data_IF_780330184713
#
_entry.id   IF_780330184713
#
_cell.length_a   1.000
_cell.length_b   1.000
_cell.length_c   1.000
_cell.angle_alpha   90.00
_cell.angle_beta   90.00
_cell.angle_gamma   90.00
#
_symmetry.space_group_name_H-M   'P 1'
#
loop_
_entity.id
_entity.type
_entity.pdbx_description
1 polymer ?
#
# COMPACT_ATOMS: atom_id res chain seq x y z
N UNK A 1 6.93 18.46 -21.60
CA UNK A 1 7.58 19.56 -20.62
C UNK A 1 7.13 19.37 -19.57
N UNK A 2 7.41 19.00 -18.38
CA UNK A 2 6.56 19.27 -16.99
C UNK A 2 7.06 20.32 -16.31
N UNK A 3 6.33 21.10 -15.77
CA UNK A 3 6.72 22.48 -15.02
C UNK A 3 6.83 22.09 -13.22
N UNK A 4 7.96 22.59 -12.93
CA UNK A 4 9.10 22.88 -11.85
C UNK A 4 7.96 23.43 -10.83
N UNK A 5 7.07 24.52 -11.38
CA UNK A 5 6.15 25.20 -10.85
C UNK A 5 5.62 25.05 -9.73
N UNK A 6 4.97 23.70 -9.61
CA UNK A 6 3.74 23.45 -8.93
C UNK A 6 4.34 23.03 -7.80
N UNK A 7 3.98 23.50 -6.32
CA UNK A 7 4.43 23.59 -5.03
C UNK A 7 4.08 22.06 -4.13
N UNK A 8 4.99 21.54 -3.90
CA UNK A 8 5.37 20.25 -3.06
C UNK A 8 3.89 20.26 -2.48
N UNK A 9 3.12 21.23 -2.29
CA UNK A 9 1.42 20.90 -1.20
C UNK A 9 0.21 21.28 -2.23
N UNK A 10 0.70 20.60 -3.39
CA UNK A 10 -0.57 20.27 -4.03
C UNK A 10 -0.45 18.57 -4.46
N UNK A 11 0.03 18.18 -3.99
CA UNK A 11 -0.23 16.33 -3.75
C UNK A 11 -0.05 15.68 -2.55
N UNK A 12 -1.42 14.92 -2.45
CA UNK A 12 -2.27 14.63 -1.47
C UNK A 12 -1.86 13.15 -1.92
N UNK A 13 -2.07 12.14 -1.05
CA UNK A 13 -1.69 11.20 -0.88
C UNK A 13 -2.94 10.19 -1.78
N UNK A 14 -4.04 10.69 -1.57
CA UNK A 14 -5.46 10.50 -2.39
C UNK A 14 -5.60 10.40 -4.40
N UNK A 15 -4.51 11.13 -4.25
CA UNK A 15 -4.09 11.23 -5.78
C UNK A 15 -3.53 10.07 -6.77
N UNK A 16 -3.20 8.77 -5.42
CA UNK A 16 -2.31 7.83 -5.64
C UNK A 16 -3.07 6.40 -5.51
N UNK A 17 -2.54 5.31 -6.16
CA UNK A 17 -2.94 4.13 -5.88
C UNK A 17 -2.22 3.72 -4.39
N UNK A 18 -2.59 2.81 -3.59
CA UNK A 18 -2.15 2.58 -2.38
C UNK A 18 -2.26 1.08 -1.66
N UNK A 19 -1.19 0.83 -1.26
CA UNK A 19 -1.68 -0.85 -0.84
C UNK A 19 -2.20 -0.70 0.84
N UNK A 20 -2.90 -1.24 1.70
CA UNK A 20 -3.16 -1.16 2.73
C UNK A 20 -2.63 -2.39 3.54
N UNK A 21 -1.75 -2.77 4.43
CA UNK A 21 -1.36 -4.00 5.00
C UNK A 21 -1.66 -4.28 6.42
N UNK A 22 -1.77 -5.28 7.19
CA UNK A 22 -1.42 -5.22 8.89
C UNK A 22 0.05 -5.98 8.65
N UNK A 23 0.55 -5.17 9.25
CA UNK A 23 1.94 -5.73 9.64
C UNK A 23 2.93 -5.74 11.46
N UNK A 24 3.56 -6.78 11.27
CA UNK A 24 4.25 -6.88 12.90
C UNK A 24 5.03 -5.35 13.41
N UNK A 25 4.55 -4.71 14.61
CA UNK A 25 5.46 -3.77 14.71
C UNK A 25 6.40 -3.96 15.75
N UNK A 26 7.48 -3.25 16.23
CA UNK A 26 8.63 -3.49 16.25
C UNK A 26 8.51 -4.09 18.02
N UNK A 27 7.09 -3.75 18.62
CA UNK A 27 6.67 -4.10 20.14
C UNK A 27 6.15 -5.96 19.70
N UNK A 28 6.12 -6.25 18.97
CA UNK A 28 5.46 -7.91 18.62
C UNK A 28 4.53 -7.75 18.29
N UNK A 29 2.96 -6.49 18.49
CA UNK A 29 2.11 -6.25 17.91
C UNK A 29 1.94 -6.01 16.52
N UNK A 30 0.62 -5.91 16.02
CA UNK A 30 0.23 -5.38 14.87
C UNK A 30 -0.27 -4.21 14.45
N UNK A 31 0.22 -3.37 13.60
CA UNK A 31 0.13 -1.64 13.23
C UNK A 31 -0.59 -1.91 11.54
N UNK A 32 -0.84 -1.09 11.26
CA UNK A 32 -1.40 -0.48 10.01
C UNK A 32 -0.79 -0.28 9.02
N UNK A 33 0.29 -0.66 7.62
CA UNK A 33 1.12 -0.33 7.35
C UNK A 33 0.23 0.06 6.03
N UNK A 34 0.66 1.57 5.26
CA UNK A 34 -0.02 2.32 4.26
C UNK A 34 0.99 2.29 2.80
N UNK A 35 1.21 1.80 1.72
CA UNK A 35 2.18 2.35 0.81
C UNK A 35 1.64 2.64 -0.10
N UNK A 36 2.04 3.84 -0.65
CA UNK A 36 2.01 4.44 -2.23
C UNK A 36 2.49 3.32 -3.52
N UNK A 37 1.40 2.72 -4.20
CA UNK A 37 1.84 1.96 -5.31
C UNK A 37 3.22 2.84 -6.29
N UNK A 38 3.88 2.04 -7.04
CA UNK A 38 4.87 2.60 -7.50
C UNK A 38 6.20 4.04 -7.37
N UNK A 39 5.47 4.13 -5.57
CA UNK A 39 6.97 4.87 -5.19
C UNK A 39 7.36 4.31 -4.04
N UNK A 40 8.76 3.57 -4.66
CA UNK A 40 9.21 2.20 -3.93
C UNK A 40 10.02 3.33 -2.13
N UNK A 41 9.50 2.78 -1.30
CA UNK A 41 9.80 3.13 0.07
C UNK A 41 8.87 4.01 0.33
N UNK A 42 7.78 4.93 -0.11
CA UNK A 42 7.00 6.15 0.13
C UNK A 42 5.90 5.33 1.69
N UNK A 43 6.18 4.93 2.72
CA UNK A 43 5.42 3.79 3.31
C UNK A 43 5.23 5.16 4.56
N UNK A 44 4.03 4.46 5.19
CA UNK A 44 3.28 5.03 6.72
C UNK A 44 2.84 3.84 7.56
N UNK A 45 2.92 3.78 8.64
CA UNK A 45 2.60 2.83 10.01
C UNK A 45 1.66 3.65 10.67
N UNK A 46 0.68 3.10 10.90
CA UNK A 46 0.08 3.71 12.16
C UNK A 46 -0.72 2.43 13.17
N UNK A 47 -0.93 2.24 14.57
CA UNK A 47 -2.32 1.56 15.15
C UNK A 47 -3.27 1.69 14.45
N UNK A 48 -3.94 2.44 13.77
CA UNK A 48 -5.22 2.77 13.13
C UNK A 48 -4.79 3.42 11.77
N UNK A 49 -5.79 3.65 11.03
CA UNK A 49 -5.92 4.07 9.15
C UNK A 49 -6.12 5.31 9.52
N UNK A 50 -6.26 6.73 10.62
CA UNK A 50 -6.21 7.96 10.35
C UNK A 50 -5.15 8.24 11.26
N UNK A 51 -3.95 7.64 11.66
CA UNK A 51 -2.39 7.85 11.79
C UNK A 51 -1.93 7.71 10.86
N UNK A 52 -1.89 6.15 10.07
CA UNK A 52 -0.94 5.50 9.36
C UNK A 52 -1.51 6.75 7.72
N UNK A 53 -2.79 6.93 7.68
CA UNK A 53 -2.91 8.11 6.80
C UNK A 53 -2.51 9.69 6.95
N UNK A 54 -2.01 10.09 8.08
CA UNK A 54 -1.47 11.32 8.53
C UNK A 54 -0.10 11.27 8.32
N UNK A 55 0.51 10.00 8.97
CA UNK A 55 2.05 9.76 8.15
C UNK A 55 2.42 9.38 6.86
N UNK A 56 1.25 8.85 6.36
CA UNK A 56 1.59 8.89 4.30
C UNK A 56 1.84 10.25 3.79
N UNK A 57 0.58 11.56 3.79
CA UNK A 57 1.43 12.70 3.59
C UNK A 57 2.53 13.23 3.99
N UNK A 58 3.34 13.01 4.98
CA UNK A 58 4.90 13.49 5.59
C UNK A 58 5.35 12.48 4.74
N UNK A 59 5.01 11.10 4.70
CA UNK A 59 6.61 10.08 3.53
C UNK A 59 6.45 10.67 2.05
N UNK A 60 5.45 11.01 1.45
CA UNK A 60 5.29 11.42 0.41
C UNK A 60 5.85 12.87 0.33
N UNK A 61 5.52 13.79 0.92
CA UNK A 61 6.62 15.09 0.86
C UNK A 61 7.80 14.75 1.22
N UNK A 62 8.71 13.53 1.57
CA UNK A 62 9.77 13.58 2.28
C UNK A 62 9.76 12.37 0.81
N UNK A 63 9.51 11.75 -0.03
CA UNK A 63 10.30 11.45 -0.92
C UNK A 63 10.01 11.76 -2.18
N UNK A 64 9.20 13.43 -2.45
CA UNK A 64 9.25 14.16 -3.63
C UNK A 64 10.80 15.08 -3.10
N UNK A 65 10.81 15.39 -1.51
CA UNK A 65 11.77 16.01 -1.69
C UNK A 65 13.21 15.65 -2.03
N UNK A 66 13.17 13.97 -2.18
CA UNK A 66 14.37 13.41 -2.11
C UNK A 66 14.69 13.07 -3.93
N UNK A 67 13.01 12.77 -4.20
CA UNK A 67 13.59 11.91 -5.47
C UNK A 67 13.04 12.81 -6.55
N UNK A 68 12.10 13.95 -6.41
CA UNK A 68 11.99 14.77 -7.11
C UNK A 68 10.66 14.40 -7.65
N UNK A 69 9.71 15.33 -7.65
CA UNK A 69 8.31 15.53 -8.03
C UNK A 69 7.55 15.24 -10.05
N UNK A 70 9.02 15.26 -10.45
CA UNK A 70 8.75 14.79 -12.06
C UNK A 70 8.84 13.22 -12.47
N UNK A 71 9.23 12.09 -10.85
CA UNK A 71 9.17 10.72 -10.46
C UNK A 71 7.66 10.38 -10.38
N UNK A 72 6.84 11.29 -9.69
CA UNK A 72 5.50 10.54 -9.45
C UNK A 72 4.76 9.83 -10.78
N UNK A 73 3.93 9.07 -10.33
CA UNK A 73 3.20 8.60 -11.28
C UNK A 73 1.67 9.19 -11.55
N UNK A 74 1.26 9.01 -12.87
CA UNK A 74 0.27 9.63 -13.37
C UNK A 74 -1.07 9.85 -11.79
N UNK A 75 -1.43 10.91 -11.96
CA UNK A 75 -2.30 11.44 -10.80
C UNK A 75 -3.61 11.05 -11.16
N UNK A 76 -4.12 9.72 -10.17
CA UNK A 76 -5.80 9.39 -11.12
C UNK A 76 -6.97 9.69 -10.03
N UNK A 77 -8.13 10.02 -11.07
CA UNK A 77 -9.17 10.53 -10.70
C UNK A 77 -9.79 9.61 -10.01
N UNK A 78 -8.94 9.65 -8.45
CA UNK A 78 -9.78 8.28 -7.52
C UNK A 78 -8.59 7.96 -7.47
N UNK A 79 -8.89 7.85 -5.80
CA UNK A 79 -8.13 6.72 -4.59
C UNK A 79 -8.22 5.34 -4.64
N UNK A 80 -7.69 4.57 -5.33
CA UNK A 80 -7.57 3.27 -5.46
C UNK A 80 -7.13 2.61 -4.53
N UNK A 81 -8.09 2.44 -3.23
CA UNK A 81 -7.66 1.72 -2.27
C UNK A 81 -7.31 -0.20 -2.49
N UNK A 82 -6.21 -0.29 -2.32
CA UNK A 82 -6.22 -2.07 -2.24
C UNK A 82 -6.12 -2.36 -0.77
N UNK A 83 -6.87 -2.68 -0.44
CA UNK A 83 -6.41 -4.14 0.69
C UNK A 83 -6.25 -4.99 0.94
N UNK A 84 -5.46 -5.65 1.36
CA UNK A 84 -4.70 -6.95 1.13
C UNK A 84 -4.92 -7.44 2.77
N UNK A 85 -5.90 -8.40 2.28
CA UNK A 85 -6.56 -8.78 3.48
C UNK A 85 -5.53 -9.68 4.06
N UNK A 86 -5.43 -10.56 5.61
CA UNK A 86 -4.05 -10.64 6.03
C UNK A 86 -3.60 -12.04 5.43
N UNK A 87 -2.10 -12.63 5.98
CA UNK A 87 -1.80 -13.76 5.44
C UNK A 87 -2.73 -14.88 5.77
N UNK A 88 -3.31 -15.97 4.86
CA UNK A 88 -3.91 -16.71 5.06
C UNK A 88 -3.37 -17.45 6.30
N UNK A 89 -4.42 -18.12 7.17
CA UNK A 89 -4.12 -19.07 8.51
C UNK A 89 -3.63 -20.31 7.79
N UNK A 90 -3.14 -21.30 8.59
CA UNK A 90 -2.27 -22.49 7.72
C UNK A 90 -3.46 -23.38 7.71
N UNK A 91 -4.89 -23.42 8.41
CA UNK A 91 -5.86 -23.88 8.06
C UNK A 91 -6.51 -23.54 6.94
N UNK A 92 -6.22 -22.13 6.42
CA UNK A 92 -6.98 -21.88 5.19
C UNK A 92 -6.01 -22.48 3.43
N UNK A 93 -4.73 -22.28 3.98
CA UNK A 93 -3.86 -22.50 2.96
C UNK A 93 -3.65 -24.38 2.63
N UNK A 94 -3.77 -24.85 4.02
CA UNK A 94 -4.28 -26.49 3.95
C UNK A 94 -5.41 -26.72 3.29
N UNK A 95 -7.20 -25.99 3.19
CA UNK A 95 -7.98 -26.30 2.80
C UNK A 95 -8.28 -25.77 1.68
N UNK A 96 -7.24 -24.93 0.89
CA UNK A 96 -7.65 -24.54 -0.21
C UNK A 96 -7.04 -25.04 -1.06
N UNK A 97 -5.21 -25.49 -0.75
CA UNK A 97 -4.62 -26.56 -1.09
C UNK A 97 -5.07 -27.91 -1.54
N UNK A 98 -6.30 -28.54 -0.38
CA UNK A 98 -6.75 -29.78 -0.34
C UNK A 98 -8.11 -29.74 -1.86
N UNK A 99 -8.56 -28.44 -1.83
CA UNK A 99 -9.54 -28.29 -3.20
C UNK A 99 -9.28 -28.03 -4.25
N UNK A 100 -7.70 -27.58 -4.46
CA UNK A 100 -7.29 -27.97 -5.73
C UNK A 100 -6.80 -29.04 -6.17
N UNK A 101 -5.98 -30.43 -5.42
CA UNK A 101 -6.21 -31.33 -5.82
C UNK A 101 -7.49 -32.00 -6.14
N UNK A 102 -8.62 -31.66 -5.38
CA UNK A 102 -9.33 -32.63 -5.38
C UNK A 102 -10.13 -32.32 -7.09
N UNK A 103 -9.82 -30.82 -7.59
CA UNK A 103 -10.42 -30.41 -8.94
C UNK A 103 -9.26 -31.01 -9.83
N UNK A 104 -8.21 -31.39 -9.59
CA UNK A 104 -7.13 -31.62 -10.44
C UNK A 104 -7.54 -33.61 -11.10
N UNK A 105 -8.02 -33.77 -10.17
CA UNK A 105 -8.53 -35.37 -10.10
C UNK A 105 -9.53 -35.60 -10.67
N UNK A 106 -10.45 -34.64 -10.52
CA UNK A 106 -11.87 -34.93 -11.34
C UNK A 106 -11.56 -34.30 -13.01
N UNK A 107 -10.91 -34.24 -13.39
CA UNK A 107 -10.51 -33.37 -14.90
C UNK A 107 -9.24 -34.77 -15.64
N UNK A 108 -9.30 -35.91 -15.02
CA UNK A 108 -8.74 -36.94 -15.62
C UNK A 108 -9.68 -38.49 -15.86
#
# INVERSE_FOLDING_TARGET
MFDNSKPIEVYQPDFFSWTVRRVPNWCGETEIMFEINELDGCVSFGDNVKEAKQGLQEALHLWIKKNGAHLLPEVNDGCHLVYLEPNMSQDEVAYINSELQSLHEVSS
#
